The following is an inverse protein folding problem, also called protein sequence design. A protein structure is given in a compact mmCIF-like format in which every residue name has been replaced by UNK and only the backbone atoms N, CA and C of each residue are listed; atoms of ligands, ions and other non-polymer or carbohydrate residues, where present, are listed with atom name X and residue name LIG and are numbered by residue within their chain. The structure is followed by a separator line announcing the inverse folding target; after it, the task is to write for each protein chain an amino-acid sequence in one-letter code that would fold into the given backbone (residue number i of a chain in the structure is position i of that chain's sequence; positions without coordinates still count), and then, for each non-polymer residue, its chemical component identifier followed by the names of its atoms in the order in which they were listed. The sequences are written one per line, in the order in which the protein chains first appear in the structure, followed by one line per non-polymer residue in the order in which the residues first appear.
data_IF_767704202443
#
_entry.id   IF_767704202443
#
_cell.length_a   1.000
_cell.length_b   1.000
_cell.length_c   1.000
_cell.angle_alpha   90.00
_cell.angle_beta   90.00
_cell.angle_gamma   90.00
#
_symmetry.space_group_name_H-M   'P 1'
#
loop_
_entity.id
_entity.type
_entity.pdbx_description
1 polymer ?
#
# COMPACT_ATOMS: atom_id res chain seq x y z
N UNK A 1 -18.27 -17.53 78.96
CA UNK A 1 -17.33 -16.89 79.10
C UNK A 1 -16.88 -15.14 78.18
N UNK A 2 -17.41 -14.43 79.05
CA UNK A 2 -16.36 -13.30 79.46
C UNK A 2 -15.98 -12.88 78.35
N UNK A 3 -16.59 -11.13 78.18
CA UNK A 3 -16.53 -10.04 78.95
C UNK A 3 -14.99 -8.78 78.39
N UNK A 4 -16.04 -7.92 78.20
CA UNK A 4 -15.50 -6.26 77.93
C UNK A 4 -13.46 -5.83 77.80
N UNK A 5 -13.31 -4.38 77.07
CA UNK A 5 -14.21 -3.71 76.91
C UNK A 5 -12.88 -2.41 76.93
N UNK A 6 -12.96 -1.01 76.32
CA UNK A 6 -12.49 -0.12 76.71
C UNK A 6 -10.79 -0.01 76.42
N UNK A 7 -9.97 0.83 75.96
CA UNK A 7 -10.20 2.61 75.97
C UNK A 7 -8.95 2.91 75.28
N UNK A 8 -8.91 4.15 74.55
CA UNK A 8 -8.21 5.69 75.04
C UNK A 8 -6.90 5.56 75.13
N UNK A 9 -6.24 6.72 74.30
CA UNK A 9 -5.54 7.48 74.47
C UNK A 9 -4.12 7.53 73.29
N UNK A 10 -4.00 8.83 72.79
CA UNK A 10 -4.00 10.19 73.14
C UNK A 10 -2.25 10.70 73.14
N UNK A 11 -2.01 11.66 72.71
CA UNK A 11 -0.96 12.57 72.60
C UNK A 11 -0.16 12.32 71.38
N UNK A 12 -0.04 13.31 70.24
CA UNK A 12 0.68 14.79 70.59
C UNK A 12 2.15 14.92 70.58
N UNK A 13 3.03 14.70 69.84
CA UNK A 13 3.47 16.34 69.94
C UNK A 13 4.18 16.67 68.82
N UNK A 14 3.97 17.84 67.69
CA UNK A 14 5.13 18.61 66.86
C UNK A 14 5.36 18.52 65.81
N UNK A 15 5.02 19.09 64.67
CA UNK A 15 5.34 19.91 63.48
C UNK A 15 7.10 20.15 63.61
N UNK A 16 7.31 20.55 62.45
CA UNK A 16 7.70 21.73 62.06
C UNK A 16 7.70 21.82 60.53
N UNK A 17 6.71 22.65 59.65
CA UNK A 17 7.07 23.21 58.25
C UNK A 17 7.79 24.27 58.58
N UNK A 18 8.48 25.38 57.26
CA UNK A 18 8.66 25.25 56.67
C UNK A 18 9.89 25.52 56.03
N UNK A 19 9.84 25.91 54.30
CA UNK A 19 11.18 26.20 53.83
C UNK A 19 11.27 25.49 52.06
N UNK A 20 10.75 26.05 51.72
CA UNK A 20 11.08 26.82 50.08
C UNK A 20 12.93 26.15 49.91
N UNK A 21 12.98 25.12 48.91
CA UNK A 21 14.05 25.25 48.80
C UNK A 21 14.39 25.02 46.99
N UNK A 22 15.27 26.35 46.49
CA UNK A 22 15.45 26.57 44.88
C UNK A 22 15.80 25.28 44.05
N UNK A 23 15.55 25.40 42.86
CA UNK A 23 15.70 24.95 41.78
C UNK A 23 17.52 25.62 41.98
N UNK A 24 18.13 24.86 41.80
CA UNK A 24 19.55 24.74 41.74
C UNK A 24 19.69 24.50 40.25
N UNK A 25 19.44 25.51 39.24
CA UNK A 25 20.22 25.17 37.92
C UNK A 25 21.09 25.13 37.78
N UNK A 26 21.94 23.80 37.59
CA UNK A 26 23.41 23.63 37.18
C UNK A 26 23.67 24.16 35.73
N UNK A 27 24.25 25.50 36.09
CA UNK A 27 24.81 25.99 34.57
C UNK A 27 26.29 25.20 34.07
N UNK A 28 26.02 24.18 33.13
CA UNK A 28 27.58 24.01 32.46
C UNK A 28 27.78 25.31 31.75
N UNK A 29 29.01 25.80 32.06
CA UNK A 29 29.66 26.32 30.92
C UNK A 29 30.19 25.76 30.64
N UNK A 30 29.67 25.33 28.93
CA UNK A 30 30.31 24.65 27.99
C UNK A 30 31.50 25.06 27.18
N UNK A 31 32.85 24.88 27.60
CA UNK A 31 34.05 25.93 26.97
C UNK A 31 33.63 26.18 25.48
N UNK A 32 33.91 27.91 25.03
CA UNK A 32 34.34 28.44 23.85
C UNK A 32 34.81 27.69 22.77
N UNK A 33 35.76 26.91 22.91
CA UNK A 33 36.59 26.51 22.14
C UNK A 33 36.18 24.73 21.31
N UNK A 34 35.38 24.34 21.68
CA UNK A 34 34.73 22.53 20.98
C UNK A 34 33.79 22.94 19.82
N UNK A 35 33.02 24.57 19.56
CA UNK A 35 31.75 25.17 19.14
C UNK A 35 33.03 25.43 17.43
N UNK A 36 33.80 25.87 17.46
CA UNK A 36 34.59 26.33 16.74
C UNK A 36 35.06 25.26 15.56
N UNK A 37 35.73 24.69 16.12
CA UNK A 37 35.91 23.38 15.11
C UNK A 37 35.22 22.09 14.62
N UNK A 38 34.28 21.88 15.55
CA UNK A 38 32.69 21.39 15.03
C UNK A 38 32.25 22.30 13.80
N UNK A 39 31.82 23.55 13.84
CA UNK A 39 31.64 24.46 12.33
C UNK A 39 32.92 24.79 11.43
N UNK A 40 33.78 24.36 11.62
CA UNK A 40 34.88 24.36 10.62
C UNK A 40 34.56 23.05 9.54
N UNK A 41 34.80 22.36 10.20
CA UNK A 41 34.59 20.57 10.13
C UNK A 41 33.21 20.52 9.09
N UNK A 42 32.38 21.12 9.70
CA UNK A 42 30.73 21.05 8.95
C UNK A 42 31.06 21.88 7.45
N UNK A 43 31.84 23.22 7.35
CA UNK A 43 31.78 24.26 6.44
C UNK A 43 32.81 23.55 5.24
N UNK A 44 33.58 22.75 5.75
CA UNK A 44 34.66 21.99 4.83
C UNK A 44 34.29 20.80 4.48
N UNK A 45 33.36 19.90 4.90
CA UNK A 45 32.47 19.15 4.28
C UNK A 45 31.41 19.61 3.24
N UNK A 46 30.81 20.63 3.59
CA UNK A 46 30.40 21.58 2.80
C UNK A 46 30.49 21.76 1.53
N UNK A 47 31.45 22.44 2.25
CA UNK A 47 32.02 22.89 0.16
C UNK A 47 33.49 21.83 -0.19
N UNK A 48 33.68 20.58 -0.19
CA UNK A 48 33.45 19.59 -0.33
C UNK A 48 32.50 18.95 -1.30
N UNK A 49 31.53 18.74 -0.77
CA UNK A 49 30.13 18.54 -1.06
C UNK A 49 29.99 19.49 -2.13
N UNK A 50 30.17 20.63 -2.47
CA UNK A 50 30.00 21.49 -3.64
C UNK A 50 30.84 21.70 -4.31
N UNK A 51 32.46 20.73 -4.84
CA UNK A 51 33.08 20.51 -5.54
C UNK A 51 32.97 19.36 -6.54
N UNK A 52 32.18 18.52 -6.71
CA UNK A 52 31.97 17.33 -7.55
C UNK A 52 31.48 18.09 -9.08
N UNK A 53 32.66 17.46 -9.63
CA UNK A 53 32.74 17.80 -11.59
C UNK A 53 31.47 17.54 -11.73
N UNK A 54 30.68 18.54 -12.44
CA UNK A 54 29.31 17.90 -13.01
C UNK A 54 29.63 17.25 -14.17
N UNK A 55 29.05 15.86 -13.88
CA UNK A 55 29.41 15.06 -15.21
C UNK A 55 27.64 15.30 -15.99
N UNK A 56 28.22 16.27 -16.54
CA UNK A 56 26.81 16.34 -17.66
C UNK A 56 27.10 15.33 -18.80
N UNK A 57 25.81 14.18 -18.81
CA UNK A 57 25.94 12.92 -19.34
C UNK A 57 25.02 11.75 -18.64
N UNK A 58 24.08 12.11 -17.53
CA UNK A 58 23.22 11.26 -17.09
C UNK A 58 21.56 11.78 -17.54
N UNK A 59 20.90 10.94 -18.33
CA UNK A 59 19.85 11.36 -18.72
C UNK A 59 19.07 11.29 -16.86
N UNK A 60 18.07 12.34 -16.54
CA UNK A 60 17.73 11.99 -15.60
C UNK A 60 17.10 11.00 -15.54
N UNK A 61 16.86 10.44 -14.27
CA UNK A 61 15.58 9.12 -13.34
C UNK A 61 14.23 9.18 -14.06
N UNK A 62 13.73 9.55 -14.71
CA UNK A 62 12.02 9.29 -15.00
C UNK A 62 11.33 9.31 -13.34
N UNK A 63 10.82 10.36 -13.49
CA UNK A 63 9.90 10.02 -12.17
C UNK A 63 8.60 10.05 -12.78
N UNK A 64 7.57 9.46 -11.93
CA UNK A 64 5.92 9.19 -12.69
C UNK A 64 5.59 10.42 -13.46
N UNK A 65 5.33 9.97 -15.03
CA UNK A 65 5.37 10.72 -16.14
C UNK A 65 4.13 11.98 -15.97
N UNK A 66 4.92 13.27 -15.93
CA UNK A 66 4.10 14.36 -15.74
C UNK A 66 3.87 14.47 -17.13
N UNK A 67 2.45 14.51 -17.65
CA UNK A 67 2.12 15.03 -18.62
C UNK A 67 2.47 16.08 -19.35
N UNK A 68 2.64 16.71 -20.65
CA UNK A 68 3.03 17.53 -21.20
C UNK A 68 2.18 18.79 -20.53
N UNK A 69 3.10 20.31 -20.10
CA UNK A 69 2.34 20.73 -19.32
C UNK A 69 2.16 22.38 -20.17
N UNK A 70 2.57 22.34 -21.23
CA UNK A 70 2.45 22.79 -22.69
C UNK A 70 2.19 22.45 -23.96
N UNK A 71 0.96 23.17 -24.86
CA UNK A 71 0.97 22.75 -26.04
C UNK A 71 2.15 21.66 -26.95
N UNK A 72 1.93 20.18 -27.32
CA UNK A 72 2.81 19.36 -28.05
C UNK A 72 1.92 19.11 -29.23
N UNK A 73 2.10 19.61 -30.73
CA UNK A 73 1.55 18.83 -31.53
C UNK A 73 0.17 19.20 -31.41
N UNK A 74 -1.05 18.34 -31.60
CA UNK A 74 -2.24 18.75 -31.65
C UNK A 74 -2.90 18.77 -29.92
N UNK A 75 -2.11 18.25 -29.27
CA UNK A 75 -2.31 17.94 -27.80
C UNK A 75 -2.39 19.37 -26.86
N UNK A 76 -3.74 20.33 -26.22
CA UNK A 76 -3.37 20.95 -25.62
C UNK A 76 -4.14 20.65 -24.37
N UNK A 77 -3.04 20.88 -22.91
CA UNK A 77 -3.28 20.92 -21.62
C UNK A 77 -4.77 21.67 -21.34
N UNK A 78 -5.07 22.80 -21.62
CA UNK A 78 -6.37 23.44 -21.68
C UNK A 78 -7.49 22.54 -21.54
N UNK A 79 -7.96 21.48 -22.74
CA UNK A 79 -8.64 21.03 -22.80
C UNK A 79 -8.30 19.39 -22.02
N UNK A 80 -7.67 19.64 -21.76
CA UNK A 80 -7.48 18.16 -20.32
C UNK A 80 -8.49 18.00 -19.61
N UNK A 81 -9.59 17.33 -19.49
CA UNK A 81 -10.55 17.07 -18.55
C UNK A 81 -10.89 15.82 -17.71
N UNK A 82 -10.29 15.92 -16.71
CA UNK A 82 -10.25 14.56 -15.64
C UNK A 82 -12.21 14.27 -15.38
N UNK A 83 -13.01 13.19 -15.81
CA UNK A 83 -14.14 12.85 -15.59
C UNK A 83 -14.44 12.03 -14.39
N UNK A 84 -13.03 11.46 -13.96
CA UNK A 84 -13.33 10.05 -13.29
C UNK A 84 -14.04 10.36 -12.26
N UNK A 85 -14.54 9.44 -11.66
CA UNK A 85 -15.53 8.92 -10.58
C UNK A 85 -14.92 8.06 -9.34
N UNK A 86 -15.04 8.76 -8.29
CA UNK A 86 -15.24 7.96 -7.00
C UNK A 86 -16.16 7.18 -6.17
N UNK A 87 -16.38 7.06 -5.33
CA UNK A 87 -17.16 6.24 -4.29
C UNK A 87 -16.30 6.07 -3.47
N UNK A 88 -16.92 5.66 -2.31
CA UNK A 88 -16.84 5.12 -0.70
C UNK A 88 -18.17 4.70 0.06
N UNK A 89 -18.30 3.31 0.16
CA UNK A 89 -19.40 2.98 0.85
C UNK A 89 -18.31 2.04 2.36
N UNK A 90 -18.78 2.76 3.68
CA UNK A 90 -18.40 2.35 4.68
C UNK A 90 -19.65 1.86 5.93
N UNK A 91 -19.22 0.78 6.36
CA UNK A 91 -19.49 0.27 7.71
C UNK A 91 -19.28 1.12 8.98
N UNK A 92 -20.24 2.08 9.66
CA UNK A 92 -19.53 3.00 10.93
C UNK A 92 -19.22 1.95 12.23
N UNK A 93 -19.53 1.03 12.28
CA UNK A 93 -19.29 -0.38 12.93
C UNK A 93 -18.50 -0.78 12.91
N UNK A 94 -17.56 -0.94 11.54
CA UNK A 94 -16.71 -1.32 11.14
C UNK A 94 -16.89 -3.46 11.04
N UNK A 95 -18.27 -3.53 11.08
CA UNK A 95 -18.28 -4.64 10.83
C UNK A 95 -18.53 -5.08 9.63
N UNK A 96 -17.62 -6.20 9.23
CA UNK A 96 -17.56 -6.80 8.01
C UNK A 96 -18.91 -7.43 7.29
N UNK A 97 -19.57 -6.58 5.94
CA UNK A 97 -20.89 -6.96 5.11
C UNK A 97 -20.14 -7.41 3.56
N UNK A 98 -21.02 -8.27 3.42
CA UNK A 98 -21.07 -8.32 2.18
C UNK A 98 -21.91 -7.13 0.86
N UNK A 99 -22.79 -6.33 1.65
CA UNK A 99 -23.85 -5.72 1.48
C UNK A 99 -23.09 -4.22 1.23
N UNK A 100 -21.76 -4.08 1.81
CA UNK A 100 -20.95 -2.96 1.55
C UNK A 100 -20.56 -2.67 0.29
N UNK A 101 -19.42 -4.50 -0.22
CA UNK A 101 -19.06 -4.91 -1.56
C UNK A 101 -20.25 -4.71 -2.71
N UNK A 102 -21.41 -5.11 -2.36
CA UNK A 102 -22.31 -5.01 -3.97
C UNK A 102 -22.68 -3.43 -3.77
N UNK A 103 -23.06 -2.43 -3.06
CA UNK A 103 -23.27 -1.53 -2.90
C UNK A 103 -22.47 -0.89 -3.45
N UNK A 104 -20.89 -0.97 -3.24
CA UNK A 104 -19.86 -0.42 -4.09
C UNK A 104 -19.60 -0.86 -5.31
N UNK A 105 -19.96 -1.41 -5.97
CA UNK A 105 -20.02 -2.39 -7.25
C UNK A 105 -20.98 -1.60 -8.31
N UNK A 106 -22.15 -1.48 -7.40
CA UNK A 106 -23.37 -0.52 -7.95
C UNK A 106 -22.80 0.50 -8.00
N UNK A 107 -22.53 1.22 -7.02
CA UNK A 107 -21.85 2.53 -7.21
C UNK A 107 -20.97 2.63 -8.60
N UNK A 108 -20.16 1.93 -8.69
CA UNK A 108 -19.24 1.65 -9.58
C UNK A 108 -19.91 1.70 -10.75
N UNK A 109 -20.55 0.77 -11.33
CA UNK A 109 -21.53 0.65 -12.34
C UNK A 109 -22.32 1.75 -12.59
N UNK A 110 -23.34 2.94 -11.82
CA UNK A 110 -23.30 3.78 -11.54
C UNK A 110 -22.49 5.26 -12.65
N UNK A 111 -21.34 4.64 -12.28
CA UNK A 111 -20.04 5.60 -12.47
C UNK A 111 -19.52 5.43 -14.06
N UNK A 112 -20.52 4.14 -14.99
CA UNK A 112 -19.90 4.01 -16.03
C UNK A 112 -20.12 5.36 -17.25
N UNK A 113 -20.86 5.76 -17.20
CA UNK A 113 -20.74 7.76 -18.01
C UNK A 113 -20.03 8.44 -17.67
N UNK A 114 -19.19 8.28 -16.52
CA UNK A 114 -18.19 8.65 -16.16
C UNK A 114 -16.76 8.42 -16.74
N UNK A 115 -16.86 7.04 -17.30
CA UNK A 115 -15.47 6.44 -17.70
C UNK A 115 -15.09 6.62 -19.15
N UNK A 116 -14.05 7.06 -19.58
CA UNK A 116 -13.78 6.74 -20.74
C UNK A 116 -13.92 5.29 -21.44
N UNK A 117 -14.07 4.97 -22.38
CA UNK A 117 -13.93 3.55 -23.45
C UNK A 117 -12.61 3.71 -24.43
N UNK A 118 -11.88 2.83 -24.55
CA UNK A 118 -10.68 3.19 -25.26
C UNK A 118 -11.21 2.55 -26.66
N UNK A 119 -10.54 2.61 -27.70
CA UNK A 119 -10.33 2.25 -28.73
C UNK A 119 -11.58 0.97 -29.41
N UNK A 120 -12.21 -0.17 -28.71
CA UNK A 120 -13.02 -0.77 -28.48
C UNK A 120 -14.14 -0.60 -27.45
N UNK A 121 -15.33 -0.31 -27.49
CA UNK A 121 -16.60 -0.85 -26.92
C UNK A 121 -16.24 -1.54 -25.19
N UNK A 122 -15.42 -2.78 -25.10
CA UNK A 122 -15.53 -3.33 -24.29
C UNK A 122 -13.89 -3.29 -23.89
N UNK A 123 -12.98 -2.26 -23.94
CA UNK A 123 -12.12 -1.82 -23.32
C UNK A 123 -11.94 -0.67 -22.61
N UNK A 124 -12.23 -0.45 -21.16
CA UNK A 124 -12.18 0.49 -20.35
C UNK A 124 -10.53 1.24 -19.99
N UNK A 125 -11.01 2.64 -19.26
CA UNK A 125 -9.74 3.21 -19.11
C UNK A 125 -9.06 2.60 -17.84
N UNK A 126 -9.76 1.83 -17.03
CA UNK A 126 -9.70 1.49 -15.83
C UNK A 126 -10.54 1.70 -14.97
N UNK A 127 -10.73 0.73 -14.02
CA UNK A 127 -11.53 0.78 -12.94
C UNK A 127 -10.57 -0.47 -11.88
N UNK A 128 -11.38 -0.02 -11.16
CA UNK A 128 -11.16 -0.65 -9.55
C UNK A 128 -12.08 -0.66 -8.40
N UNK A 129 -11.65 -1.18 -7.16
CA UNK A 129 -11.96 -1.68 -6.15
C UNK A 129 -11.27 -2.16 -4.74
N UNK A 130 -11.14 -1.14 -3.96
CA UNK A 130 -10.17 -1.43 -2.65
C UNK A 130 -11.29 -1.53 -1.77
N UNK A 131 -10.52 -2.60 -0.94
CA UNK A 131 -11.58 -2.85 -0.06
C UNK A 131 -10.56 -3.23 1.45
N UNK A 132 -11.51 -3.02 2.90
CA UNK A 132 -10.80 -3.93 3.89
C UNK A 132 -10.68 -5.60 3.80
N UNK A 133 -9.26 -5.88 4.22
CA UNK A 133 -8.73 -7.44 4.12
C UNK A 133 -10.23 -8.33 4.70
N UNK A 134 -10.99 -9.07 3.80
CA UNK A 134 -11.86 -9.68 4.02
C UNK A 134 -11.24 -11.14 4.16
N UNK A 135 -10.65 -11.23 5.66
CA UNK A 135 -9.86 -12.48 6.62
C UNK A 135 -10.43 -13.51 5.94
N UNK A 136 -12.24 -14.00 6.64
CA UNK A 136 -12.01 -15.33 5.97
C UNK A 136 -12.89 -15.90 5.13
N UNK A 137 -12.57 -15.32 3.66
CA UNK A 137 -12.23 -15.35 2.58
C UNK A 137 -10.99 -16.25 2.04
N UNK A 138 -10.25 -15.12 2.96
CA UNK A 138 -8.80 -15.37 2.59
C UNK A 138 -8.28 -16.87 3.13
N UNK A 139 -8.60 -16.61 4.41
CA UNK A 139 -8.56 -18.26 5.07
C UNK A 139 -8.89 -19.04 4.43
N UNK A 140 -9.85 -19.38 3.85
CA UNK A 140 -10.72 -20.59 2.62
C UNK A 140 -10.25 -20.93 1.34
N UNK A 141 -9.53 -19.66 1.00
CA UNK A 141 -8.61 -19.13 -0.32
C UNK A 141 -7.45 -19.47 0.06
N UNK A 142 -6.85 -19.62 1.18
CA UNK A 142 -5.33 -20.21 1.16
C UNK A 142 -5.02 -21.44 1.49
N UNK A 143 -6.28 -21.93 2.00
CA UNK A 143 -6.54 -23.65 1.95
C UNK A 143 -6.51 -24.14 0.68
N UNK A 144 -7.79 -23.62 0.21
CA UNK A 144 -7.72 -23.99 -1.49
C UNK A 144 -6.76 -23.84 -2.37
N UNK A 145 -5.57 -23.22 -1.99
CA UNK A 145 -4.07 -22.91 -3.05
C UNK A 145 -3.20 -23.67 -2.29
N UNK A 146 -3.38 -24.62 -1.16
CA UNK A 146 -2.51 -25.53 -1.07
C UNK A 146 -1.63 -24.73 0.46
N UNK A 147 -1.66 -23.35 0.43
CA UNK A 147 -0.65 -22.26 1.74
C UNK A 147 -1.40 -23.11 3.14
N UNK A 148 -2.02 -23.67 3.83
CA UNK A 148 -2.52 -24.22 4.57
C UNK A 148 -3.81 -22.81 5.93
N UNK A 149 -2.56 -22.67 7.08
CA UNK A 149 -3.22 -21.46 8.14
C UNK A 149 -2.93 -20.19 7.98
N UNK A 150 -3.43 -19.47 7.97
CA UNK A 150 -2.97 -18.05 7.85
C UNK A 150 -3.05 -17.58 9.46
N UNK A 151 -2.26 -16.60 9.99
CA UNK A 151 -1.78 -16.42 10.74
C UNK A 151 -2.93 -15.23 11.28
N UNK A 152 -2.87 -14.80 12.60
CA UNK A 152 -3.94 -13.91 13.15
C UNK A 152 -4.38 -13.03 12.24
N UNK A 153 -5.49 -12.48 11.98
CA UNK A 153 -6.02 -11.14 11.76
C UNK A 153 -5.06 -9.95 12.35
N UNK A 154 -4.53 -9.30 11.30
CA UNK A 154 -3.43 -8.37 11.86
C UNK A 154 -2.24 -8.60 11.78
N UNK A 155 -1.93 -10.27 12.02
CA UNK A 155 -0.51 -10.69 11.96
C UNK A 155 0.15 -11.19 10.71
N UNK A 156 -0.96 -11.23 9.65
CA UNK A 156 -0.55 -11.12 8.77
C UNK A 156 -1.18 -10.13 7.45
N UNK A 157 -0.62 -9.86 6.15
CA UNK A 157 -0.66 -9.30 4.91
C UNK A 157 -1.06 -9.68 4.08
N UNK A 158 -1.94 -8.93 2.94
CA UNK A 158 -1.84 -9.60 1.51
C UNK A 158 -1.54 -8.79 0.60
N UNK A 159 -1.26 -8.91 -0.32
CA UNK A 159 -0.76 -8.29 -1.65
C UNK A 159 -1.06 -9.10 -3.05
N UNK A 160 -1.73 -7.85 -3.97
CA UNK A 160 -2.68 -8.58 -5.17
C UNK A 160 -0.92 -7.78 -5.47
N UNK A 161 -0.26 -8.52 -6.98
CA UNK A 161 0.87 -8.19 -7.41
C UNK A 161 0.91 -8.77 -9.15
N UNK A 162 0.77 -7.82 -9.88
CA UNK A 162 0.62 -8.05 -11.29
C UNK A 162 2.18 -8.13 -11.90
N UNK A 163 2.43 -9.46 -12.34
CA UNK A 163 3.34 -9.70 -13.35
C UNK A 163 3.03 -10.56 -14.73
N UNK A 164 4.06 -9.58 -15.20
CA UNK A 164 3.91 -9.47 -16.99
C UNK A 164 3.71 -11.23 -17.20
N UNK A 165 2.78 -11.60 -18.37
CA UNK A 165 2.51 -13.30 -18.93
C UNK A 165 3.97 -13.47 -19.60
N UNK A 166 5.23 -13.51 -19.33
CA UNK A 166 6.35 -14.18 -19.50
C UNK A 166 6.84 -15.20 -19.02
N UNK A 167 7.66 -16.12 -19.95
CA UNK A 167 8.13 -16.89 -19.22
C UNK A 167 9.22 -16.95 -18.05
N UNK A 168 8.88 -17.55 -16.88
CA UNK A 168 9.95 -17.26 -15.77
C UNK A 168 9.56 -15.96 -14.80
N UNK A 169 8.63 -14.95 -15.43
CA UNK A 169 8.17 -13.95 -14.76
C UNK A 169 7.69 -14.09 -13.27
N UNK A 170 7.16 -15.12 -13.42
CA UNK A 170 5.93 -15.35 -12.22
C UNK A 170 7.46 -16.16 -10.76
N UNK A 171 8.20 -16.53 -10.98
CA UNK A 171 9.40 -16.94 -10.19
C UNK A 171 10.36 -15.88 -9.88
N UNK A 172 10.63 -15.18 -10.90
CA UNK A 172 11.64 -14.22 -10.55
C UNK A 172 10.71 -13.01 -9.66
N UNK A 173 9.78 -13.01 -10.01
CA UNK A 173 8.91 -12.27 -9.16
C UNK A 173 8.73 -12.43 -7.90
N UNK A 174 8.13 -13.62 -7.63
CA UNK A 174 8.37 -14.76 -6.39
C UNK A 174 9.39 -14.33 -5.68
N UNK A 175 10.93 -14.67 -5.91
CA UNK A 175 11.95 -14.58 -5.80
C UNK A 175 12.24 -13.13 -5.35
N UNK A 176 12.16 -12.36 -6.20
CA UNK A 176 12.59 -11.13 -5.37
C UNK A 176 11.57 -10.51 -4.26
N UNK A 177 9.83 -10.44 -4.13
CA UNK A 177 9.68 -10.24 -3.25
C UNK A 177 9.88 -10.80 -2.04
N UNK A 178 10.39 -12.35 -1.83
CA UNK A 178 10.14 -13.23 -0.85
C UNK A 178 11.71 -12.97 -0.13
N UNK A 179 13.23 -12.42 -1.08
CA UNK A 179 14.30 -12.15 -0.92
C UNK A 179 14.34 -10.32 -0.06
N UNK A 180 13.31 -9.54 -0.45
CA UNK A 180 13.02 -8.74 0.43
C UNK A 180 12.18 -8.17 1.50
N UNK A 181 11.43 -9.19 1.79
CA UNK A 181 10.55 -9.57 2.87
C UNK A 181 11.72 -10.18 3.76
N UNK A 182 12.49 -11.23 3.54
CA UNK A 182 13.32 -11.84 4.22
C UNK A 182 14.32 -10.55 4.60
N UNK A 183 15.20 -9.77 3.75
CA UNK A 183 16.16 -9.06 4.53
C UNK A 183 15.46 -7.96 5.54
N UNK A 184 13.74 -7.71 5.30
CA UNK A 184 12.79 -7.28 6.39
C UNK A 184 13.00 -7.70 7.50
N UNK A 185 13.06 -9.19 7.97
CA UNK A 185 12.73 -10.09 8.91
C UNK A 185 11.39 -10.14 8.61
N UNK A 186 10.64 -10.02 7.54
CA UNK A 186 9.24 -10.81 7.37
C UNK A 186 9.09 -12.37 6.87
N UNK A 187 8.40 -12.81 6.90
CA UNK A 187 7.99 -14.22 6.25
C UNK A 187 7.19 -14.37 5.04
N UNK A 188 7.14 -14.98 3.81
CA UNK A 188 5.99 -15.44 3.01
C UNK A 188 5.52 -16.12 3.69
N UNK A 189 4.33 -16.28 3.91
CA UNK A 189 3.70 -17.76 4.24
C UNK A 189 3.53 -18.61 2.79
N UNK A 190 2.75 -17.84 1.66
CA UNK A 190 2.48 -18.85 0.66
C UNK A 190 1.85 -17.57 -0.70
N UNK A 191 1.82 -17.83 -1.64
CA UNK A 191 1.44 -17.19 -3.41
C UNK A 191 -0.05 -18.05 -3.34
N UNK A 192 -1.01 -17.42 -3.67
CA UNK A 192 -2.09 -17.64 -4.61
C UNK A 192 -2.19 -17.15 -5.90
N UNK A 193 -2.52 -17.93 -6.90
CA UNK A 193 -2.70 -17.70 -8.44
C UNK A 193 -4.47 -17.26 -8.31
N UNK A 194 -4.53 -15.14 -8.28
CA UNK A 194 -6.25 -14.96 -8.24
C UNK A 194 -6.67 -15.26 -9.38
N UNK A 195 -7.88 -16.03 -9.23
CA UNK A 195 -8.87 -16.74 -9.79
C UNK A 195 -9.47 -14.67 -10.78
N UNK A 196 -9.64 -14.91 -12.30
CA UNK A 196 -10.12 -14.14 -13.12
C UNK A 196 -10.76 -14.79 -14.27
N UNK A 197 -11.89 -14.49 -14.95
CA UNK A 197 -12.67 -14.36 -15.93
C UNK A 197 -12.11 -12.86 -17.04
N UNK A 198 -11.72 -13.46 -18.27
CA UNK A 198 -11.22 -11.95 -19.00
C UNK A 198 -12.03 -12.27 -20.56
N UNK A 199 -12.98 -13.18 -20.50
CA UNK A 199 -13.70 -13.34 -21.90
C UNK A 199 -14.60 -11.83 -22.13
N UNK A 200 -14.98 -11.05 -21.23
CA UNK A 200 -15.49 -9.79 -21.65
C UNK A 200 -14.62 -8.50 -21.80
N UNK A 201 -13.53 -8.99 -21.83
CA UNK A 201 -12.27 -7.57 -21.86
C UNK A 201 -11.60 -7.39 -23.61
N UNK A 202 -11.59 -6.80 -23.70
CA UNK A 202 -11.43 -6.20 -24.97
C UNK A 202 -9.98 -6.77 -25.46
N UNK A 203 -9.34 -7.14 -26.88
CA UNK A 203 -7.93 -7.43 -27.27
C UNK A 203 -7.15 -6.73 -26.70
N UNK A 204 -7.58 -5.72 -26.99
CA UNK A 204 -6.31 -4.63 -26.58
C UNK A 204 -5.74 -4.25 -24.75
N UNK A 205 -7.04 -4.83 -24.13
CA UNK A 205 -6.71 -4.86 -22.94
C UNK A 205 -5.88 -6.33 -22.76
N UNK A 206 -6.61 -7.44 -23.25
CA UNK A 206 -6.08 -8.58 -22.96
C UNK A 206 -4.38 -8.82 -23.61
N UNK A 207 -4.06 -7.95 -24.41
CA UNK A 207 -2.48 -8.05 -25.21
C UNK A 207 -1.94 -7.11 -23.91
N UNK A 208 -2.34 -6.62 -22.61
CA UNK A 208 -1.28 -5.81 -21.74
C UNK A 208 -1.57 -6.76 -20.38
N UNK A 209 -2.58 -7.43 -20.54
CA UNK A 209 -3.20 -8.52 -19.09
C UNK A 209 -1.92 -8.82 -18.16
N UNK A 210 -1.78 -8.62 -16.73
CA UNK A 210 -1.13 -9.22 -16.45
C UNK A 210 -1.82 -10.75 -15.73
N UNK A 211 -0.62 -11.58 -15.05
CA UNK A 211 -1.25 -12.46 -14.60
C UNK A 211 -0.98 -11.71 -13.12
N UNK A 212 -2.23 -12.42 -12.29
CA UNK A 212 -2.31 -11.68 -10.86
C UNK A 212 -2.07 -12.76 -9.94
N UNK A 213 -0.94 -12.21 -9.24
CA UNK A 213 -0.33 -13.04 -7.85
C UNK A 213 -1.11 -12.82 -6.81
N UNK A 214 -1.35 -13.42 -5.37
CA UNK A 214 -1.50 -13.11 -4.38
C UNK A 214 -0.58 -13.64 -3.27
N UNK A 215 0.09 -12.48 -2.63
CA UNK A 215 1.26 -12.90 -1.50
C UNK A 215 0.58 -12.77 -0.08
N UNK A 216 0.99 -13.68 0.52
CA UNK A 216 0.11 -13.47 2.10
C UNK A 216 1.81 -13.48 2.87
N UNK A 217 2.01 -12.63 3.74
CA UNK A 217 3.14 -12.30 4.71
C UNK A 217 2.80 -12.02 5.99
N UNK A 218 3.55 -12.91 6.51
CA UNK A 218 4.00 -12.78 8.01
C UNK A 218 4.46 -11.56 8.79
N UNK A 219 4.04 -10.95 9.91
CA UNK A 219 4.48 -10.13 10.75
C UNK A 219 5.60 -10.84 11.91
N UNK A 220 6.63 -11.32 11.22
CA UNK A 220 7.54 -12.32 11.83
C UNK A 220 7.73 -12.03 13.08
N UNK A 221 7.82 -10.59 13.32
CA UNK A 221 8.81 -10.34 14.61
C UNK A 221 7.70 -9.33 15.32
N UNK A 222 6.47 -9.69 15.56
CA UNK A 222 4.95 -9.06 15.80
C UNK A 222 4.98 -7.61 16.17
N UNK A 223 5.91 -6.96 15.01
CA UNK A 223 5.28 -5.60 14.96
C UNK A 223 4.50 -4.79 15.23
N UNK A 224 4.02 -3.54 15.88
CA UNK A 224 2.89 -2.92 16.11
C UNK A 224 2.32 -2.93 14.51
N UNK A 225 1.01 -2.83 14.87
CA UNK A 225 0.33 -2.38 13.63
C UNK A 225 0.66 -1.10 12.50
N UNK A 226 0.94 -0.34 13.06
CA UNK A 226 1.20 0.65 12.16
C UNK A 226 3.03 0.65 11.76
N UNK A 227 3.95 0.29 12.41
CA UNK A 227 5.02 -0.59 12.05
C UNK A 227 5.14 -1.33 11.00
N UNK A 228 4.14 -2.40 11.12
CA UNK A 228 4.61 -3.70 10.18
C UNK A 228 3.68 -2.52 8.81
N UNK A 229 2.19 -1.81 8.89
CA UNK A 229 2.33 -1.42 7.42
C UNK A 229 3.78 -0.66 7.16
N UNK A 230 4.29 0.14 7.71
CA UNK A 230 5.36 0.91 7.57
C UNK A 230 6.75 -0.22 6.47
N UNK A 231 6.66 -1.36 7.45
CA UNK A 231 7.55 -1.96 6.78
C UNK A 231 6.96 -2.60 5.10
N UNK A 232 5.46 -3.29 4.91
CA UNK A 232 5.21 -3.50 3.80
C UNK A 232 5.40 -2.51 3.00
N UNK A 233 4.77 -1.19 2.99
CA UNK A 233 5.26 0.05 2.00
C UNK A 233 6.87 -0.26 2.20
N UNK A 234 7.71 -0.48 2.73
CA UNK A 234 9.52 -0.51 2.12
C UNK A 234 9.41 -1.52 1.15
N UNK A 235 8.65 -2.89 1.50
CA UNK A 235 9.04 -3.86 0.58
C UNK A 235 8.36 -3.61 -0.80
N UNK A 236 7.51 -2.95 -1.00
CA UNK A 236 6.47 -2.54 -2.12
C UNK A 236 7.89 -1.97 -2.90
N UNK A 237 8.31 -0.79 -2.30
CA UNK A 237 9.01 0.35 -3.14
C UNK A 237 10.66 -0.57 -3.35
N UNK A 238 11.02 -1.22 -2.38
CA UNK A 238 12.30 -2.30 -2.65
C UNK A 238 11.94 -3.24 -3.74
N UNK A 239 10.94 -4.26 -3.78
CA UNK A 239 10.95 -4.91 -4.36
C UNK A 239 10.50 -4.33 -6.09
N UNK A 240 9.46 -3.25 -5.90
CA UNK A 240 9.65 -2.65 -7.17
C UNK A 240 10.36 -2.21 -8.06
N UNK A 241 11.12 -1.16 -7.11
CA UNK A 241 12.70 -1.04 -7.68
C UNK A 241 13.89 -1.72 -7.73
N UNK A 242 13.68 -3.55 -7.39
CA UNK A 242 14.57 -4.17 -8.16
C UNK A 242 13.79 -4.99 -8.74
N UNK A 243 12.26 -5.15 -9.27
CA UNK A 243 11.89 -5.77 -10.80
C UNK A 243 12.25 -4.56 -11.88
N UNK A 244 12.51 -3.73 -11.47
CA UNK A 244 12.42 -2.94 -12.60
C UNK A 244 13.93 -2.66 -13.29
N UNK A 245 15.12 -4.12 -12.66
CA UNK A 245 16.28 -3.75 -12.64
C UNK A 245 16.45 -5.25 -13.65
N UNK A 246 15.21 -5.82 -13.92
CA UNK A 246 14.83 -7.48 -14.19
C UNK A 246 14.11 -7.49 -15.40
N UNK A 247 14.97 -7.67 -16.60
CA UNK A 247 14.29 -7.52 -18.28
C UNK A 247 12.97 -7.91 -17.91
N UNK A 248 12.82 -9.15 -18.06
CA UNK A 248 11.89 -10.34 -17.47
C UNK A 248 9.95 -9.43 -16.92
N UNK A 249 10.75 -8.67 -16.33
CA UNK A 249 10.03 -8.10 -15.10
C UNK A 249 9.42 -6.63 -16.02
N UNK A 250 10.09 -5.98 -16.97
CA UNK A 250 10.22 -4.62 -17.40
C UNK A 250 10.07 -5.08 -18.95
N UNK A 251 9.43 -5.45 -19.08
CA UNK A 251 9.24 -5.76 -20.69
C UNK A 251 8.75 -3.84 -21.73
N UNK A 252 7.86 -3.66 -21.12
CA UNK A 252 7.33 -2.27 -21.52
C UNK A 252 6.88 -1.49 -20.24
N UNK A 253 6.70 -0.08 -20.52
CA UNK A 253 6.00 0.95 -19.79
C UNK A 253 4.62 0.24 -19.73
N UNK A 254 4.02 -0.86 -20.40
CA UNK A 254 2.67 -1.21 -20.08
C UNK A 254 2.55 -2.67 -19.53
N UNK A 255 4.00 -3.34 -19.63
CA UNK A 255 3.72 -4.77 -18.96
C UNK A 255 5.34 -5.16 -17.71
N UNK A 256 4.84 -4.80 -17.14
CA UNK A 256 5.75 -4.42 -15.83
C UNK A 256 5.37 -4.95 -14.40
N UNK A 257 6.36 -5.57 -13.96
CA UNK A 257 6.03 -5.69 -12.41
C UNK A 257 5.35 -4.74 -11.19
N UNK A 258 4.15 -4.86 -10.92
CA UNK A 258 3.49 -3.47 -10.57
C UNK A 258 3.03 -3.91 -8.95
N UNK A 259 3.03 -3.93 -8.14
CA UNK A 259 2.39 -4.48 -6.98
C UNK A 259 1.41 -3.26 -6.22
N UNK A 260 0.03 -3.99 -6.09
CA UNK A 260 -1.49 -3.09 -6.35
C UNK A 260 -1.56 -2.26 -4.71
N UNK A 261 -1.41 -3.72 -4.11
CA UNK A 261 -1.71 -3.72 -3.03
C UNK A 261 -0.63 -4.35 -2.00
N UNK A 262 -0.29 -3.60 -0.36
CA UNK A 262 0.39 -5.32 0.52
C UNK A 262 -0.04 -4.62 1.47
N UNK A 263 -0.56 -4.88 2.21
CA UNK A 263 -1.14 -4.56 3.81
C UNK A 263 -1.95 -5.24 4.45
N UNK A 264 -1.58 -5.39 5.41
CA UNK A 264 -2.48 -5.92 6.84
C UNK A 264 -4.07 -5.35 6.84
N UNK A 265 -4.36 -4.55 6.39
CA UNK A 265 -5.78 -3.81 6.20
C UNK A 265 -6.29 -3.41 5.15
N UNK A 266 -5.91 -3.61 3.95
CA UNK A 266 -6.71 -3.25 2.64
C UNK A 266 -6.38 -4.01 1.25
N UNK A 267 -6.85 -4.08 0.45
CA UNK A 267 -6.34 -4.86 -0.71
C UNK A 267 -7.04 -4.28 -1.94
N UNK A 268 -6.41 -4.32 -3.26
CA UNK A 268 -7.15 -3.68 -3.70
C UNK A 268 -7.34 -4.82 -5.48
N UNK A 269 -8.54 -4.79 -6.33
CA UNK A 269 -8.92 -5.50 -7.15
C UNK A 269 -8.53 -3.98 -8.56
N UNK A 270 -7.89 -4.57 -9.42
CA UNK A 270 -8.01 -3.29 -10.21
C UNK A 270 -7.67 -3.56 -11.65
N UNK A 271 -7.74 -3.06 -12.65
CA UNK A 271 -7.71 -3.15 -13.94
C UNK A 271 -7.58 -2.34 -15.21
N UNK A 272 -7.57 -2.94 -16.32
CA UNK A 272 -7.84 -1.96 -17.57
C UNK A 272 -9.25 -2.81 -17.42
N UNK A 273 -10.26 -2.41 -17.13
CA UNK A 273 -11.53 -2.50 -16.92
C UNK A 273 -12.60 -0.99 -16.82
N UNK A 274 -13.54 -1.67 -17.76
CA UNK A 274 -14.55 -0.53 -17.36
C UNK A 274 -15.19 -0.83 -16.12
N UNK A 275 -15.99 0.22 -14.97
CA UNK A 275 -16.56 0.11 -14.11
C UNK A 275 -18.09 -1.61 -14.00
N UNK A 276 -18.56 -1.59 -14.60
CA UNK A 276 -18.85 -2.89 -15.06
C UNK A 276 -18.26 -4.71 -15.50
N UNK A 277 -17.28 -4.36 -15.58
CA UNK A 277 -16.15 -4.85 -15.79
C UNK A 277 -15.44 -5.86 -14.20
N UNK A 278 -15.66 -5.01 -12.99
CA UNK A 278 -14.55 -5.27 -12.39
C UNK A 278 -14.82 -6.42 -11.62
N UNK A 279 -16.17 -6.95 -11.17
CA UNK A 279 -17.04 -7.52 -10.28
C UNK A 279 -16.77 -9.21 -11.14
N UNK A 280 -17.18 -8.75 -12.21
CA UNK A 280 -17.10 -10.33 -13.31
C UNK A 280 -15.85 -10.69 -13.39
N UNK A 281 -15.02 -9.81 -13.71
CA UNK A 281 -13.92 -10.24 -14.16
C UNK A 281 -13.04 -11.06 -12.41
N UNK A 282 -12.98 -10.48 -11.35
CA UNK A 282 -12.53 -10.72 -10.55
C UNK A 282 -13.35 -11.94 -9.63
N UNK A 283 -13.12 -13.64 -10.32
CA UNK A 283 -14.50 -13.92 -9.13
C UNK A 283 -13.89 -14.08 -7.73
N UNK A 284 -12.97 -13.84 -7.39
CA UNK A 284 -13.01 -13.49 -5.97
C UNK A 284 -13.95 -12.50 -5.33
N UNK A 285 -14.45 -11.20 -6.11
CA UNK A 285 -15.21 -10.31 -5.95
C UNK A 285 -16.45 -10.92 -5.56
N UNK A 286 -16.89 -11.81 -6.85
CA UNK A 286 -18.28 -12.67 -6.84
C UNK A 286 -18.54 -13.40 -5.57
N UNK A 287 -17.55 -13.93 -4.70
CA UNK A 287 -17.73 -15.00 -3.72
C UNK A 287 -19.12 -14.14 -2.67
N UNK A 288 -19.82 -14.79 -2.46
CA UNK A 288 -21.04 -14.54 -1.12
C UNK A 288 -19.96 -14.16 0.49
N UNK A 289 -19.21 -15.11 0.67
CA UNK A 289 -17.96 -14.60 2.07
C UNK A 289 -17.13 -13.80 1.71
N UNK A 290 -17.02 -13.17 0.15
CA UNK A 290 -15.82 -11.75 0.37
C UNK A 290 -16.99 -10.40 0.78
N UNK A 291 -16.83 -10.72 2.50
CA UNK A 291 -16.98 -9.78 3.07
C UNK A 291 -15.97 -8.46 3.57
N UNK A 292 -16.66 -6.80 3.56
CA UNK A 292 -15.67 -5.81 3.60
C UNK A 292 -17.07 -4.94 4.79
N UNK A 293 -16.03 -4.14 5.62
CA UNK A 293 -16.44 -3.07 6.10
C UNK A 293 -16.25 -1.59 5.41
N UNK A 294 -15.53 -1.46 4.65
CA UNK A 294 -15.11 -0.68 3.99
C UNK A 294 -15.06 -1.16 2.49
N UNK A 295 -15.22 -0.17 1.10
CA UNK A 295 -15.05 -0.57 0.40
C UNK A 295 -15.19 0.80 -0.59
N UNK A 296 -13.60 1.19 -1.49
CA UNK A 296 -13.74 2.65 -2.23
C UNK A 296 -13.41 2.22 -3.62
N UNK A 297 -14.34 3.07 -4.80
CA UNK A 297 -14.26 2.27 -5.78
C UNK A 297 -13.74 3.73 -6.58
N UNK A 298 -13.22 3.26 -7.69
CA UNK A 298 -12.69 4.51 -8.98
C UNK A 298 -12.98 3.62 -10.10
N UNK A 299 -13.69 4.93 -10.96
CA UNK A 299 -13.29 4.78 -12.44
C UNK A 299 -12.63 6.14 -13.22
N UNK A 300 -11.55 5.33 -13.43
CA UNK A 300 -10.98 6.30 -14.70
C UNK A 300 -11.31 7.07 -16.05
N UNK A 301 -11.13 7.87 -16.31
CA UNK A 301 -10.91 8.75 -17.54
C UNK A 301 -9.88 8.80 -17.83
N UNK A 302 -9.30 8.81 -18.85
CA UNK A 302 -7.89 8.81 -19.77
C UNK A 302 -7.74 9.52 -20.85
N UNK A 303 -7.27 10.23 -21.14
CA UNK A 303 -6.85 11.07 -22.65
C UNK A 303 -5.98 9.94 -23.45
N UNK A 304 -5.28 9.72 -22.89
CA UNK A 304 -4.04 8.33 -23.60
C UNK A 304 -5.14 7.31 -24.33
N UNK A 305 -4.61 7.22 -25.94
CA UNK A 305 -4.92 5.21 -26.05
C UNK A 305 -4.19 4.53 -25.77
N UNK A 306 -3.03 4.78 -24.81
CA UNK A 306 -2.34 3.29 -24.56
C UNK A 306 -2.62 2.88 -23.32
N UNK A 307 -3.39 1.80 -22.92
CA UNK A 307 -3.82 1.05 -21.98
C UNK A 307 -3.38 0.56 -21.08
N UNK A 308 -2.59 0.91 -19.74
CA UNK A 308 -1.48 -0.24 -19.08
C UNK A 308 -2.66 -0.38 -17.67
N UNK A 309 -2.64 -1.31 -16.83
CA UNK A 309 -3.08 -2.07 -15.27
C UNK A 309 -3.14 -1.60 -15.03
#
# INVERSE_FOLDING_TARGET
MLRNLATVGGGGVRRPLPGSSKSRSTVLLASRQSSRAAKAKAEDEAARAARLPNRRGGRPLAGPRTLPTKRVGLYDPALEKDSCGVGLAVQMKSVASRQIVVDANEMLVRMTHRGACGCEENTGDGAGILVAVPDGFLRKAAQEAGIGELPPEGEYAVGNIFVPKFENAIPEAKAIVERVCKQRGMKVVGWRDVPYDNSMIGDTAKGTEPHVVQVFVENSNGRPSWDFERELYRVRKAATKEADSVPVLTVSDTQSFYVCSLSAKTITYKGQLSPEQVMPYYLDLQQPDFTSHLALVHSRFSTNTFPSW
#
